data_IF_946877998684
#
_entry.id   IF_946877998684
#
_cell.length_a   1.000
_cell.length_b   1.000
_cell.length_c   1.000
_cell.angle_alpha   90.00
_cell.angle_beta   90.00
_cell.angle_gamma   90.00
#
_symmetry.space_group_name_H-M   'P 1'
#
loop_
_entity.id
_entity.type
_entity.pdbx_description
1 polymer ?
#
# COMPACT_ATOMS: atom_id res chain seq x y z
N UNK A 1 -12.56 -7.21 38.34
CA UNK A 1 -13.45 -6.18 38.18
C UNK A 1 -13.38 -5.03 38.08
N UNK A 2 -11.53 -4.50 39.01
CA UNK A 2 -11.31 -3.32 39.13
C UNK A 2 -11.40 -2.20 37.55
N UNK A 3 -10.76 -3.22 36.55
CA UNK A 3 -10.30 -2.32 35.50
C UNK A 3 -12.00 -1.97 34.24
N UNK A 4 -12.50 -3.08 34.60
CA UNK A 4 -13.45 -3.17 33.97
C UNK A 4 -14.86 -1.52 34.03
N UNK A 5 -14.10 -0.90 35.37
CA UNK A 5 -14.68 0.41 35.88
C UNK A 5 -14.45 1.61 35.24
N UNK A 6 -12.71 1.19 35.17
CA UNK A 6 -12.07 2.14 34.13
C UNK A 6 -12.71 2.47 33.14
N UNK A 7 -12.63 1.46 32.13
CA UNK A 7 -12.99 1.28 30.57
C UNK A 7 -14.48 1.78 30.78
N UNK A 8 -15.86 1.87 31.84
CA UNK A 8 -16.75 2.02 31.56
C UNK A 8 -16.61 3.66 31.97
N UNK A 9 -15.92 4.23 32.48
CA UNK A 9 -15.62 5.59 33.42
C UNK A 9 -15.36 6.55 31.68
N UNK A 10 -14.43 5.78 30.93
CA UNK A 10 -13.57 6.34 30.03
C UNK A 10 -14.66 6.39 28.48
N UNK A 11 -15.54 5.43 28.91
CA UNK A 11 -16.14 5.21 27.51
C UNK A 11 -17.68 6.79 28.30
N UNK A 12 -18.16 6.30 28.88
CA UNK A 12 -19.03 7.56 29.60
C UNK A 12 -18.41 9.20 29.44
N UNK A 13 -17.32 8.74 29.48
CA UNK A 13 -16.38 10.58 29.69
C UNK A 13 -16.37 11.39 28.12
N UNK A 14 -16.25 9.71 27.16
CA UNK A 14 -16.19 10.53 25.89
C UNK A 14 -17.15 9.85 24.68
N UNK A 15 -18.65 10.29 25.15
CA UNK A 15 -19.70 9.74 24.40
C UNK A 15 -19.42 10.11 22.97
N UNK A 16 -18.61 11.23 22.41
CA UNK A 16 -19.02 11.76 20.94
C UNK A 16 -17.84 10.60 20.17
N UNK A 17 -17.06 10.25 20.61
CA UNK A 17 -16.17 9.08 19.99
C UNK A 17 -16.49 7.86 19.67
N UNK A 18 -18.33 6.99 20.12
CA UNK A 18 -18.51 6.11 20.21
C UNK A 18 -19.14 6.02 18.81
N UNK A 19 -19.51 7.07 18.39
CA UNK A 19 -20.06 7.17 16.85
C UNK A 19 -19.37 7.54 15.99
N UNK A 20 -17.57 7.63 16.47
CA UNK A 20 -16.62 7.70 14.95
C UNK A 20 -16.72 6.01 14.99
N UNK A 21 -16.09 5.03 13.60
CA UNK A 21 -16.13 3.68 13.82
C UNK A 21 -14.67 3.08 14.43
N UNK A 22 -13.82 4.28 15.00
CA UNK A 22 -13.17 4.07 15.71
C UNK A 22 -13.48 2.67 17.33
N UNK A 23 -14.62 3.64 17.84
CA UNK A 23 -15.32 3.32 19.11
C UNK A 23 -15.22 1.73 18.95
N UNK A 24 -15.90 1.08 18.10
CA UNK A 24 -16.32 -0.04 17.73
C UNK A 24 -15.04 -1.26 18.00
N UNK A 25 -14.08 -0.50 16.68
CA UNK A 25 -12.71 -1.60 16.72
C UNK A 25 -11.93 -2.11 18.05
N UNK A 26 -12.34 -0.91 18.89
CA UNK A 26 -11.30 -0.98 20.31
C UNK A 26 -11.82 -2.23 21.53
N UNK A 27 -13.75 -2.10 20.99
CA UNK A 27 -14.98 -3.07 21.64
C UNK A 27 -14.80 -4.28 21.23
N UNK A 28 -14.29 -4.81 19.72
CA UNK A 28 -14.13 -6.06 19.44
C UNK A 28 -12.60 -6.78 19.71
N UNK A 29 -11.82 -5.95 19.97
CA UNK A 29 -10.55 -6.39 20.39
C UNK A 29 -10.64 -7.02 21.67
N UNK A 30 -11.17 -6.17 22.79
CA UNK A 30 -11.68 -6.62 23.69
C UNK A 30 -12.31 -7.51 24.31
N UNK A 31 -13.40 -7.88 23.68
CA UNK A 31 -13.79 -9.60 23.20
C UNK A 31 -13.26 -10.61 22.78
N UNK A 32 -12.25 -10.36 21.89
CA UNK A 32 -11.88 -11.23 21.36
C UNK A 32 -10.69 -11.95 21.72
N UNK A 33 -10.51 -11.40 23.27
CA UNK A 33 -9.29 -11.83 23.90
C UNK A 33 -9.48 -11.95 25.53
N UNK A 34 -10.79 -12.18 25.25
CA UNK A 34 -11.52 -13.08 26.65
C UNK A 34 -12.65 -14.26 26.09
N UNK A 35 -12.29 -14.59 25.46
CA UNK A 35 -12.55 -16.15 25.21
C UNK A 35 -12.12 -17.52 25.94
N UNK A 36 -12.43 -17.27 27.35
CA UNK A 36 -12.39 -18.16 28.31
C UNK A 36 -13.18 -19.25 27.92
N UNK A 37 -12.24 -20.27 27.36
CA UNK A 37 -12.91 -21.69 26.92
C UNK A 37 -12.70 -22.66 28.68
N UNK A 38 -13.45 -22.96 29.16
CA UNK A 38 -13.85 -23.83 30.70
C UNK A 38 -13.17 -25.31 30.09
N UNK A 39 -11.82 -25.67 30.49
CA UNK A 39 -11.64 -26.62 31.17
C UNK A 39 -11.12 -27.16 32.74
N UNK A 40 -11.22 -28.46 33.04
CA UNK A 40 -11.30 -28.40 34.45
C UNK A 40 -9.53 -28.76 34.94
N UNK A 41 -9.51 -27.83 36.32
CA UNK A 41 -8.31 -28.19 37.07
C UNK A 41 -7.66 -29.71 37.30
N UNK A 42 -6.19 -29.28 36.39
CA UNK A 42 -5.45 -30.16 37.03
C UNK A 42 -4.15 -29.31 37.71
N UNK A 43 -3.21 -29.67 38.34
CA UNK A 43 -1.93 -29.48 39.18
C UNK A 43 -0.88 -28.58 38.30
N UNK A 44 -0.09 -27.53 38.95
CA UNK A 44 1.46 -27.46 39.33
C UNK A 44 2.07 -27.63 37.84
N UNK A 45 2.83 -26.20 37.39
CA UNK A 45 4.00 -24.99 38.61
C UNK A 45 4.38 -24.00 38.21
N UNK A 46 4.22 -23.22 38.94
CA UNK A 46 4.53 -21.62 38.48
C UNK A 46 6.45 -21.37 37.99
N UNK A 47 6.77 -21.00 37.25
CA UNK A 47 7.29 -20.46 36.65
C UNK A 47 7.50 -19.10 35.73
N UNK A 48 8.03 -18.29 37.06
CA UNK A 48 8.09 -16.79 36.74
C UNK A 48 8.98 -16.43 35.05
N UNK A 49 8.08 -16.15 33.95
CA UNK A 49 9.28 -15.96 32.97
C UNK A 49 8.69 -14.07 32.60
N UNK A 50 9.47 -13.51 33.34
CA UNK A 50 9.58 -11.97 33.37
C UNK A 50 9.94 -11.52 31.10
N UNK A 51 9.09 -11.64 31.05
CA UNK A 51 9.03 -10.63 29.35
C UNK A 51 9.31 -9.51 29.78
N UNK A 52 10.32 -8.74 29.42
CA UNK A 52 10.89 -7.98 29.04
C UNK A 52 10.39 -7.61 27.33
N UNK A 53 9.36 -6.70 27.30
CA UNK A 53 8.91 -6.24 25.78
C UNK A 53 9.63 -5.54 24.94
N UNK A 54 10.71 -5.63 24.63
CA UNK A 54 11.29 -5.11 23.96
C UNK A 54 10.29 -4.45 22.57
N UNK A 55 9.69 -3.36 22.28
CA UNK A 55 9.24 -3.26 20.95
C UNK A 55 9.89 -2.65 20.25
N UNK A 56 10.42 -3.39 19.52
CA UNK A 56 10.43 -2.97 18.22
C UNK A 56 9.45 -3.13 16.98
N UNK A 57 8.37 -2.51 16.93
CA UNK A 57 7.41 -2.50 16.07
C UNK A 57 8.14 -2.57 14.80
N UNK A 58 8.36 -3.50 14.00
CA UNK A 58 8.41 -3.95 12.83
C UNK A 58 7.61 -5.04 12.50
N UNK A 59 6.27 -5.10 12.13
CA UNK A 59 5.57 -6.14 11.38
C UNK A 59 5.41 -5.75 10.25
N UNK A 60 6.15 -6.31 9.06
CA UNK A 60 5.91 -6.82 8.27
C UNK A 60 6.71 -7.45 7.27
N UNK A 61 7.53 -8.30 8.13
CA UNK A 61 8.39 -9.51 6.76
C UNK A 61 7.74 -10.81 7.44
N UNK A 62 6.75 -10.82 6.06
CA UNK A 62 6.11 -12.33 5.84
C UNK A 62 7.51 -12.45 4.89
N UNK A 63 9.03 -12.93 5.21
CA UNK A 63 9.96 -13.72 4.36
C UNK A 63 9.34 -15.05 4.00
N UNK A 64 8.51 -14.96 3.30
CA UNK A 64 8.43 -15.81 1.79
C UNK A 64 9.46 -16.23 0.90
N UNK A 65 10.86 -16.70 1.39
CA UNK A 65 11.77 -16.78 0.85
C UNK A 65 11.12 -18.52 -0.53
N UNK A 66 10.48 -18.11 -1.22
CA UNK A 66 9.89 -18.87 -2.19
C UNK A 66 11.83 -19.88 -2.83
N UNK A 67 11.83 -20.47 -2.04
CA UNK A 67 12.91 -21.41 -2.96
C UNK A 67 12.32 -22.16 -3.90
N UNK A 68 13.28 -21.36 -5.29
CA UNK A 68 13.02 -22.14 -6.65
C UNK A 68 13.58 -23.32 -6.05
N UNK A 69 12.92 -24.08 -5.51
CA UNK A 69 13.59 -25.22 -6.25
C UNK A 69 13.18 -25.67 -7.12
N UNK A 70 14.17 -26.17 -7.69
CA UNK A 70 14.72 -26.43 -9.23
C UNK A 70 13.84 -28.05 -9.10
N UNK A 71 13.06 -27.96 -10.07
CA UNK A 71 12.16 -29.40 -10.16
C UNK A 71 12.43 -29.48 -11.43
N UNK A 72 13.96 -30.22 -11.80
CA UNK A 72 14.19 -30.76 -13.10
C UNK A 72 13.28 -32.33 -13.15
N UNK A 73 11.70 -31.54 -13.09
CA UNK A 73 11.24 -32.87 -14.01
C UNK A 73 11.41 -33.24 -15.83
N UNK A 74 12.27 -34.02 -16.26
CA UNK A 74 12.76 -34.03 -17.33
C UNK A 74 11.26 -34.78 -17.89
N UNK A 75 10.71 -33.63 -18.56
CA UNK A 75 9.40 -33.92 -18.96
C UNK A 75 9.91 -34.28 -20.52
N UNK A 76 9.87 -35.41 -20.93
CA UNK A 76 10.26 -36.13 -22.45
C UNK A 76 9.38 -35.25 -23.45
N UNK A 77 9.81 -34.62 -24.74
CA UNK A 77 9.01 -33.77 -25.84
C UNK A 77 8.71 -34.96 -25.89
N UNK A 78 7.49 -35.32 -25.96
CA UNK A 78 6.63 -35.50 -27.36
C UNK A 78 5.67 -35.17 -27.59
N UNK A 79 4.53 -34.52 -28.39
CA UNK A 79 3.94 -33.65 -29.67
C UNK A 79 2.92 -33.15 -29.16
N UNK A 80 2.85 -32.45 -29.56
CA UNK A 80 1.61 -31.40 -29.88
C UNK A 80 0.71 -30.95 -29.25
N UNK A 81 1.35 -30.02 -28.30
CA UNK A 81 0.30 -28.99 -27.44
C UNK A 81 0.07 -28.08 -28.83
N UNK A 82 -1.71 -28.02 -29.14
CA UNK A 82 -2.01 -27.50 -29.97
C UNK A 82 -2.38 -26.00 -29.15
N UNK A 83 -1.38 -25.01 -29.57
CA UNK A 83 -1.22 -23.28 -29.37
C UNK A 83 -2.56 -22.69 -29.65
N UNK A 84 -2.63 -22.22 -28.39
CA UNK A 84 -4.01 -21.30 -28.46
C UNK A 84 -4.19 -20.11 -30.07
N UNK A 85 -5.17 -19.71 -30.59
CA UNK A 85 -4.82 -18.59 -31.23
C UNK A 85 -4.77 -17.47 -30.31
N UNK A 86 -3.80 -16.69 -30.97
CA UNK A 86 -3.77 -15.42 -30.25
C UNK A 86 -4.67 -14.52 -30.47
N UNK A 87 -6.18 -14.69 -30.11
CA UNK A 87 -6.96 -13.78 -30.29
C UNK A 87 -8.05 -13.89 -28.97
N UNK A 88 -7.99 -12.43 -28.73
CA UNK A 88 -8.87 -12.01 -27.25
C UNK A 88 -10.18 -13.36 -26.75
N UNK A 89 -10.86 -13.44 -28.15
CA UNK A 89 -12.46 -14.30 -27.92
C UNK A 89 -12.16 -15.57 -27.65
N UNK A 90 -10.71 -16.00 -28.34
CA UNK A 90 -10.18 -17.71 -28.28
C UNK A 90 -9.33 -17.82 -26.91
N UNK A 91 -8.42 -16.87 -26.39
CA UNK A 91 -8.29 -16.78 -24.77
C UNK A 91 -9.81 -16.99 -23.40
N UNK A 92 -10.33 -16.11 -24.20
CA UNK A 92 -11.86 -16.17 -23.21
C UNK A 92 -12.73 -17.27 -23.91
N UNK A 93 -12.64 -17.82 -24.85
CA UNK A 93 -13.13 -19.18 -24.96
C UNK A 93 -12.72 -20.32 -24.75
N UNK A 94 -11.40 -20.67 -24.27
CA UNK A 94 -10.59 -21.14 -23.48
C UNK A 94 -10.67 -21.20 -22.06
N UNK A 95 -10.26 -20.25 -21.27
CA UNK A 95 -10.65 -19.69 -20.41
C UNK A 95 -11.55 -20.51 -19.64
N UNK A 96 -12.96 -19.84 -19.84
CA UNK A 96 -14.36 -20.08 -19.73
C UNK A 96 -14.30 -21.88 -19.79
N UNK A 97 -13.95 -22.61 -20.61
CA UNK A 97 -13.79 -24.35 -20.61
C UNK A 97 -13.20 -24.75 -19.64
N UNK A 98 -12.83 -24.24 -19.13
CA UNK A 98 -11.63 -24.89 -17.84
C UNK A 98 -11.92 -24.22 -16.51
N UNK A 99 -12.62 -23.06 -16.28
CA UNK A 99 -12.71 -22.99 -15.10
C UNK A 99 -14.26 -22.72 -14.74
N UNK A 100 -14.48 -22.83 -13.20
CA UNK A 100 -15.93 -22.90 -13.05
C UNK A 100 -16.73 -22.01 -12.29
N UNK A 101 -16.21 -21.18 -12.34
CA UNK A 101 -16.72 -19.56 -12.18
C UNK A 101 -16.51 -18.67 -13.08
N UNK A 102 -16.92 -17.55 -13.14
CA UNK A 102 -17.69 -16.63 -14.21
C UNK A 102 -16.19 -15.78 -14.19
N UNK A 103 -15.79 -15.56 -15.81
CA UNK A 103 -14.93 -14.13 -15.82
C UNK A 103 -15.60 -12.84 -15.94
N UNK A 104 -15.27 -12.26 -14.90
CA UNK A 104 -15.66 -10.91 -14.30
C UNK A 104 -15.25 -9.39 -14.47
N UNK A 105 -13.68 -9.77 -15.03
CA UNK A 105 -13.17 -8.85 -15.26
C UNK A 105 -11.72 -9.78 -16.55
N UNK A 106 -11.62 -9.27 -17.30
CA UNK A 106 -10.24 -9.13 -18.40
C UNK A 106 -9.84 -7.92 -19.04
N UNK A 107 -8.35 -7.97 -19.33
CA UNK A 107 -7.89 -7.23 -20.24
C UNK A 107 -7.14 -8.50 -21.43
N UNK A 108 -6.80 -7.50 -22.56
CA UNK A 108 -6.05 -8.31 -23.82
C UNK A 108 -4.93 -7.06 -23.81
N UNK A 109 -4.04 -7.44 -24.00
CA UNK A 109 -3.25 -6.92 -24.59
C UNK A 109 -1.62 -7.58 -25.04
N UNK A 110 -0.52 -7.01 -25.77
CA UNK A 110 0.66 -7.05 -25.91
C UNK A 110 1.72 -6.43 -24.46
N UNK A 111 2.18 -7.96 -23.35
CA UNK A 111 2.16 -6.48 -22.40
C UNK A 111 3.43 -6.13 -22.15
N UNK A 112 4.62 -7.38 -22.77
CA UNK A 112 5.94 -6.98 -22.97
C UNK A 112 6.40 -6.61 -24.19
N UNK A 113 5.64 -6.13 -24.96
CA UNK A 113 5.55 -5.33 -26.53
C UNK A 113 6.68 -6.01 -27.77
N UNK A 114 6.41 -7.62 -27.58
CA UNK A 114 6.99 -9.05 -28.36
C UNK A 114 5.83 -9.30 -29.78
N UNK A 115 5.08 -8.66 -29.28
CA UNK A 115 3.85 -8.69 -30.99
C UNK A 115 3.00 -9.88 -30.94
N UNK A 116 2.83 -10.68 -29.43
CA UNK A 116 2.61 -11.75 -29.06
C UNK A 116 1.15 -10.75 -27.86
N UNK A 117 0.54 -11.55 -28.02
CA UNK A 117 -1.07 -10.70 -27.20
C UNK A 117 -0.80 -11.87 -26.08
N UNK A 118 -1.33 -11.60 -24.63
CA UNK A 118 -1.70 -12.37 -23.47
C UNK A 118 -2.68 -11.61 -22.82
N UNK A 119 -3.31 -12.77 -22.27
CA UNK A 119 -4.11 -11.83 -21.30
C UNK A 119 -4.42 -12.27 -19.73
N UNK A 120 -5.07 -11.42 -18.93
CA UNK A 120 -4.92 -10.89 -17.37
C UNK A 120 -6.60 -11.54 -16.75
N UNK A 121 -7.08 -12.13 -16.37
CA UNK A 121 -8.78 -12.33 -16.24
C UNK A 121 -9.04 -12.64 -14.58
N UNK A 122 -9.72 -11.84 -13.98
CA UNK A 122 -10.51 -12.23 -12.71
C UNK A 122 -12.08 -13.18 -12.34
N UNK A 123 -11.74 -14.62 -12.33
CA UNK A 123 -12.23 -15.36 -11.99
C UNK A 123 -13.13 -15.05 -10.93
N UNK A 124 -14.61 -15.47 -10.81
CA UNK A 124 -15.18 -15.51 -9.81
C UNK A 124 -17.05 -14.50 -9.99
N UNK A 125 -16.83 -13.88 -8.88
CA UNK A 125 -18.43 -12.67 -8.45
C UNK A 125 -18.08 -11.98 -8.11
N UNK A 126 -19.02 -10.89 -8.55
CA UNK A 126 -19.44 -9.92 -7.70
C UNK A 126 -20.24 -9.44 -6.53
N UNK A 127 -19.60 -9.08 -5.15
CA UNK A 127 -20.14 -8.88 -3.75
C UNK A 127 -20.68 -7.70 -3.86
N UNK A 128 -21.72 -7.38 -3.26
CA UNK A 128 -22.29 -5.75 -2.56
C UNK A 128 -21.17 -5.55 -1.29
N UNK A 129 -21.14 -4.27 -1.76
CA UNK A 129 -19.86 -3.34 -0.64
C UNK A 129 -20.39 -4.00 0.70
N UNK A 130 -19.76 -4.54 1.58
CA UNK A 130 -19.66 -4.65 3.07
C UNK A 130 -19.98 -3.32 3.86
N UNK A 131 -20.02 -2.11 3.24
CA UNK A 131 -19.87 -1.30 4.02
C UNK A 131 -20.09 -0.10 3.26
N UNK A 132 -21.23 0.53 2.88
CA UNK A 132 -22.66 1.39 2.99
C UNK A 132 -23.88 1.06 2.42
N UNK A 133 -25.07 1.72 2.48
CA UNK A 133 -25.62 2.00 2.00
C UNK A 133 -26.40 2.23 0.54
N UNK A 134 -25.43 2.29 0.03
CA UNK A 134 -25.48 2.53 -1.61
C UNK A 134 -25.46 1.71 -2.66
N UNK A 135 -26.72 1.58 -3.44
CA UNK A 135 -27.07 -0.02 -3.78
C UNK A 135 -25.70 -0.10 -5.21
N UNK A 136 -25.31 0.41 -5.23
CA UNK A 136 -24.58 0.12 -6.75
C UNK A 136 -22.96 -0.23 -6.96
N UNK A 137 -22.15 0.48 -5.60
CA UNK A 137 -20.89 -0.35 -5.73
C UNK A 137 -20.42 -2.09 -5.25
N UNK A 138 -19.53 -2.64 -5.94
CA UNK A 138 -19.80 -4.00 -6.07
C UNK A 138 -18.19 -4.19 -5.78
N UNK A 139 -17.79 -5.15 -5.06
CA UNK A 139 -16.21 -5.78 -4.75
C UNK A 139 -16.31 -6.57 -5.79
N UNK A 140 -15.00 -6.96 -6.56
CA UNK A 140 -14.73 -8.01 -6.78
C UNK A 140 -14.34 -9.24 -6.41
N UNK A 141 -14.92 -10.45 -6.50
CA UNK A 141 -14.33 -11.45 -5.47
C UNK A 141 -13.86 -12.77 -6.20
N UNK A 142 -12.44 -13.53 -6.19
CA UNK A 142 -12.12 -14.45 -7.37
C UNK A 142 -10.07 -14.54 -7.25
N UNK A 143 -10.29 -14.88 -8.24
CA UNK A 143 -8.87 -15.29 -8.93
C UNK A 143 -8.40 -14.90 -9.80
N UNK A 144 -7.03 -14.60 -9.85
CA UNK A 144 -6.48 -13.72 -11.27
C UNK A 144 -5.37 -14.59 -11.76
N UNK A 145 -6.44 -15.04 -13.16
CA UNK A 145 -5.77 -15.68 -14.25
C UNK A 145 -4.97 -15.24 -15.45
N UNK A 146 -4.00 -15.99 -15.99
CA UNK A 146 -3.43 -15.40 -17.14
C UNK A 146 -2.79 -16.46 -17.88
N UNK A 147 -3.24 -16.00 -19.44
CA UNK A 147 -3.72 -16.52 -20.48
C UNK A 147 -2.41 -16.59 -21.32
N UNK A 148 -2.01 -17.37 -22.52
CA UNK A 148 -0.85 -17.01 -23.50
C UNK A 148 -1.73 -17.69 -24.55
N UNK A 149 -0.46 -18.28 -25.68
CA UNK A 149 -0.64 -19.14 -26.30
C UNK A 149 -0.79 -20.48 -26.17
N UNK A 150 0.23 -20.97 -25.49
CA UNK A 150 0.65 -21.84 -24.49
C UNK A 150 -0.49 -22.47 -23.46
N UNK A 151 -1.29 -21.51 -23.03
CA UNK A 151 -2.23 -22.04 -21.74
C UNK A 151 -2.45 -20.93 -21.00
N UNK A 152 -3.40 -21.56 -20.18
CA UNK A 152 -4.18 -20.32 -18.98
C UNK A 152 -3.46 -20.96 -17.31
N UNK A 153 -3.16 -19.95 -16.46
CA UNK A 153 -2.46 -20.34 -15.52
C UNK A 153 -3.04 -20.00 -14.13
N UNK A 154 -3.65 -19.94 -13.47
CA UNK A 154 -3.78 -18.92 -12.29
C UNK A 154 -2.57 -18.91 -11.55
N UNK A 155 -2.85 -17.22 -10.97
CA UNK A 155 -1.22 -16.47 -10.59
C UNK A 155 -1.69 -16.26 -9.36
N UNK A 156 -2.36 -16.32 -9.02
CA UNK A 156 -3.08 -16.07 -6.89
C UNK A 156 -4.06 -17.22 -7.07
N UNK A 157 -3.66 -18.19 -5.67
CA UNK A 157 -4.42 -19.42 -5.79
C UNK A 157 -5.67 -19.12 -4.89
N UNK A 158 -5.58 -17.82 -3.97
CA UNK A 158 -6.73 -17.37 -3.29
C UNK A 158 -7.57 -16.96 -3.89
N UNK A 159 -8.91 -16.76 -3.67
CA UNK A 159 -10.12 -15.99 -3.68
C UNK A 159 -9.68 -14.51 -2.75
N UNK A 160 -9.68 -13.70 -3.60
CA UNK A 160 -9.34 -12.50 -2.85
C UNK A 160 -10.58 -11.59 -3.03
N UNK A 161 -10.90 -10.53 -2.26
CA UNK A 161 -11.58 -9.42 -2.62
C UNK A 161 -10.87 -8.09 -2.73
N UNK A 162 -11.23 -7.81 -3.88
CA UNK A 162 -10.84 -6.12 -4.39
C UNK A 162 -11.57 -5.45 -4.51
N UNK A 163 -11.32 -3.92 -4.37
CA UNK A 163 -12.30 -2.91 -3.92
C UNK A 163 -12.39 -1.89 -5.02
N UNK A 164 -12.04 -2.05 -6.24
CA UNK A 164 -12.37 -1.24 -7.82
C UNK A 164 -11.86 -2.06 -8.63
N UNK A 165 -12.62 -1.94 -9.62
CA UNK A 165 -12.12 -2.50 -11.16
C UNK A 165 -10.50 -2.64 -11.57
N UNK A 166 -10.34 -3.30 -12.00
CA UNK A 166 -9.10 -3.17 -12.20
C UNK A 166 -8.20 -2.15 -12.88
N UNK A 167 -7.13 -1.40 -12.59
CA UNK A 167 -6.45 -0.44 -12.77
C UNK A 167 -5.53 -0.66 -14.37
N UNK A 168 -5.62 -0.50 -15.70
CA UNK A 168 -4.25 -1.01 -16.52
C UNK A 168 -3.43 0.81 -16.96
N UNK A 169 -2.53 0.26 -16.85
CA UNK A 169 -1.25 1.21 -17.49
C UNK A 169 -0.17 1.15 -18.03
N UNK A 170 0.14 1.77 -19.51
CA UNK A 170 1.47 1.55 -19.70
C UNK A 170 2.59 2.49 -19.30
N UNK A 171 3.80 1.67 -19.49
CA UNK A 171 4.81 2.80 -19.65
C UNK A 171 5.94 2.06 -20.63
N UNK A 172 7.05 2.48 -20.84
CA UNK A 172 8.15 2.38 -21.32
C UNK A 172 7.58 1.11 -22.75
N UNK A 173 6.57 1.28 -23.42
CA UNK A 173 6.45 0.27 -23.84
C UNK A 173 5.60 -0.94 -23.28
N UNK A 174 5.64 -1.26 -22.26
CA UNK A 174 5.00 -2.33 -21.04
C UNK A 174 3.66 -1.97 -20.54
N UNK A 175 2.86 -3.34 -20.09
CA UNK A 175 1.66 -2.77 -19.98
C UNK A 175 1.42 -3.56 -18.60
N UNK A 176 0.89 -2.85 -17.31
CA UNK A 176 0.76 -3.50 -16.18
C UNK A 176 -0.85 -3.09 -16.20
N UNK A 177 -1.69 -4.43 -15.54
CA UNK A 177 -2.80 -4.35 -14.67
C UNK A 177 -2.82 -4.38 -13.39
N UNK A 178 -3.43 -3.97 -12.41
CA UNK A 178 -3.04 -3.67 -11.18
C UNK A 178 -5.14 -4.15 -10.33
N UNK A 179 -4.77 -4.96 -9.44
CA UNK A 179 -5.77 -5.11 -8.53
C UNK A 179 -6.16 -5.22 -6.84
N UNK A 180 -6.43 -4.54 -6.64
CA UNK A 180 -6.42 -3.80 -5.19
C UNK A 180 -7.33 -4.52 -4.00
N UNK A 181 -6.64 -5.18 -3.10
CA UNK A 181 -7.25 -5.62 -2.63
C UNK A 181 -7.78 -4.85 -1.67
N UNK A 182 -8.44 -5.63 -0.92
CA UNK A 182 -9.33 -5.08 0.04
C UNK A 182 -8.60 -5.41 1.59
N UNK A 183 -8.67 -4.60 2.40
CA UNK A 183 -8.04 -4.82 3.68
C UNK A 183 -9.12 -3.78 4.93
N UNK A 184 -9.69 -4.26 6.24
CA UNK A 184 -10.01 -3.43 7.27
C UNK A 184 -9.54 -1.39 7.21
N UNK A 185 -8.68 -1.38 7.26
CA UNK A 185 -8.51 0.17 7.28
C UNK A 185 -7.55 0.56 6.14
N UNK A 186 -7.32 -0.12 4.77
CA UNK A 186 -6.60 -0.26 3.61
C UNK A 186 -6.48 -1.30 2.64
N UNK A 187 -5.27 -0.92 1.86
CA UNK A 187 -5.91 -1.77 1.07
C UNK A 187 -4.20 -2.63 0.65
N UNK A 188 -3.77 -3.47 -0.72
CA UNK A 188 -2.95 -3.82 -1.18
C UNK A 188 -2.64 -3.59 -2.50
N UNK A 189 -2.12 -2.73 -3.69
CA UNK A 189 -2.20 -2.97 -4.67
C UNK A 189 -1.24 -4.36 -5.10
N UNK A 190 -1.72 -5.15 -5.99
CA UNK A 190 -0.88 -6.47 -6.47
C UNK A 190 -1.23 -5.58 -8.22
N UNK A 191 0.00 -5.70 -8.51
CA UNK A 191 0.76 -5.44 -10.25
C UNK A 191 0.83 -6.28 -10.45
N UNK A 192 0.74 -6.59 -11.58
CA UNK A 192 1.14 -7.87 -12.94
C UNK A 192 1.47 -6.98 -14.00
N UNK A 193 2.56 -7.60 -14.71
CA UNK A 193 2.90 -7.44 -16.17
C UNK A 193 3.57 -9.31 -16.83
N UNK A 194 3.78 -8.96 -17.95
CA UNK A 194 4.48 -10.16 -18.45
C UNK A 194 6.15 -9.54 -19.04
N UNK A 195 6.45 -11.11 -18.53
CA UNK A 195 8.38 -10.59 -19.06
C UNK A 195 8.82 -12.29 -19.54
N UNK A 196 8.98 -11.83 -20.74
CA UNK A 196 9.19 -13.18 -21.75
C UNK A 196 8.05 -14.27 -21.85
N UNK A 197 6.66 -13.57 -22.02
CA UNK A 197 5.94 -14.48 -22.43
C UNK A 197 5.11 -14.93 -21.02
N UNK A 198 6.03 -14.62 -19.47
CA UNK A 198 5.38 -15.05 -18.30
C UNK A 198 4.73 -13.71 -17.67
N UNK A 199 3.88 -14.40 -16.55
CA UNK A 199 3.32 -13.06 -15.29
C UNK A 199 4.31 -13.21 -14.54
N UNK A 200 4.72 -11.75 -13.97
CA UNK A 200 5.34 -11.58 -13.24
C UNK A 200 4.38 -10.39 -12.56
N UNK A 201 4.81 -9.96 -10.82
CA UNK A 201 4.61 -8.81 -10.38
C UNK A 201 6.04 -7.97 -10.11
N UNK A 202 6.14 -6.75 -10.20
CA UNK A 202 7.10 -5.82 -10.35
C UNK A 202 7.83 -5.63 -8.74
N UNK A 203 8.44 -5.31 -8.44
CA UNK A 203 9.35 -5.11 -7.14
C UNK A 203 8.43 -3.81 -6.47
N UNK A 204 7.53 -3.75 -6.88
CA UNK A 204 6.56 -2.59 -6.13
C UNK A 204 5.48 -2.69 -5.98
N UNK A 205 4.90 -4.16 -6.08
CA UNK A 205 3.91 -4.86 -6.25
C UNK A 205 3.52 -5.27 -4.40
N UNK A 206 2.37 -5.30 -3.87
CA UNK A 206 2.07 -5.12 -2.49
C UNK A 206 2.59 -4.19 -1.74
N UNK A 207 3.17 -3.42 -1.98
CA UNK A 207 3.55 -2.48 -0.96
C UNK A 207 3.17 -1.21 -0.52
N UNK A 208 2.13 -1.11 -0.57
CA UNK A 208 1.03 0.02 -0.64
C UNK A 208 -0.20 -0.31 -1.07
N UNK A 209 -0.96 0.92 -1.40
CA UNK A 209 -2.50 1.21 -1.90
C UNK A 209 -2.49 2.07 -3.07
N UNK A 210 -3.52 1.69 -4.25
CA UNK A 210 -4.17 2.90 -4.67
C UNK A 210 -2.80 3.58 -5.74
N UNK A 211 -2.17 2.32 -6.04
CA UNK A 211 -1.63 2.85 -7.45
C UNK A 211 -2.01 3.48 -8.58
N UNK A 212 -1.86 5.19 -8.90
CA UNK A 212 -2.03 5.65 -10.53
C UNK A 212 -1.27 6.52 -10.56
N UNK A 213 -1.36 6.95 -12.08
CA UNK A 213 -0.29 7.46 -12.34
C UNK A 213 -1.06 9.52 -12.53
N UNK A 214 0.30 10.22 -11.93
CA UNK A 214 -0.32 11.74 -11.98
C UNK A 214 0.09 12.50 -13.35
N UNK A 215 -0.17 13.53 -12.83
CA UNK A 215 -0.18 14.86 -14.13
C UNK A 215 1.55 15.04 -14.91
N UNK A 216 2.49 14.44 -13.91
CA UNK A 216 3.88 14.35 -13.54
C UNK A 216 4.11 13.51 -14.64
N UNK A 217 3.56 12.36 -14.95
CA UNK A 217 3.83 10.61 -15.44
C UNK A 217 4.51 10.37 -14.08
N UNK A 218 4.35 9.97 -13.31
CA UNK A 218 4.61 9.89 -11.97
C UNK A 218 3.71 8.81 -11.53
N UNK A 219 4.20 7.62 -11.06
CA UNK A 219 3.60 6.39 -10.68
C UNK A 219 3.53 6.86 -8.87
N UNK A 220 1.79 6.84 -8.32
CA UNK A 220 1.85 7.09 -7.11
C UNK A 220 1.30 5.93 -6.05
N UNK A 221 1.90 5.85 -5.46
CA UNK A 221 1.57 4.34 -4.59
C UNK A 221 1.68 4.97 -2.72
N UNK A 222 0.77 4.45 -2.58
CA UNK A 222 -0.02 5.30 -1.01
C UNK A 222 0.62 4.57 -0.02
N UNK A 223 1.21 4.97 0.87
CA UNK A 223 1.91 4.40 2.10
C UNK A 223 1.04 4.44 3.31
N UNK A 224 0.49 3.12 3.68
CA UNK A 224 -0.84 3.54 4.98
C UNK A 224 0.07 3.13 6.43
N UNK A 225 0.31 4.26 7.47
CA UNK A 225 0.73 3.73 8.46
C UNK A 225 0.55 4.72 9.79
N UNK A 226 0.79 4.05 11.16
CA UNK A 226 -0.02 4.78 11.93
C UNK A 226 1.05 5.51 12.45
N UNK A 227 1.19 7.04 12.62
CA UNK A 227 2.41 7.39 12.75
C UNK A 227 1.64 8.98 13.16
N UNK A 228 0.49 9.46 12.85
CA UNK A 228 -0.48 10.43 12.88
C UNK A 228 -0.38 11.52 14.57
N UNK A 229 0.42 10.48 15.23
CA UNK A 229 0.34 10.89 16.59
C UNK A 229 1.27 10.03 17.77
N UNK A 230 2.16 10.28 18.99
CA UNK A 230 2.68 9.61 19.82
C UNK A 230 1.74 10.31 21.01
N UNK A 231 1.13 9.15 21.81
CA UNK A 231 1.16 9.18 23.13
C UNK A 231 1.86 8.44 24.47
N UNK A 232 2.10 8.83 25.32
CA UNK A 232 2.82 8.04 26.23
C UNK A 232 2.97 7.01 26.41
N UNK A 233 1.50 7.30 27.75
CA UNK A 233 1.13 5.75 28.15
C UNK A 233 0.54 4.53 26.28
N UNK A 234 0.16 5.33 25.38
CA UNK A 234 -0.83 4.38 24.09
C UNK A 234 0.27 4.00 22.86
N UNK A 235 1.91 4.50 22.81
CA UNK A 235 2.24 4.75 21.65
C UNK A 235 1.82 5.21 20.40
N UNK A 236 2.00 4.57 19.40
CA UNK A 236 1.72 5.22 17.89
C UNK A 236 0.26 5.23 17.69
N UNK A 237 0.00 6.27 17.52
CA UNK A 237 -1.39 6.04 17.05
C UNK A 237 -2.06 7.10 15.85
N UNK A 238 -3.12 6.89 15.39
CA UNK A 238 -4.04 7.43 14.06
C UNK A 238 -3.46 6.97 12.60
N UNK A 239 -4.12 6.82 11.82
CA UNK A 239 -3.99 6.47 10.61
C UNK A 239 -3.45 7.14 9.86
N UNK A 240 -2.57 7.18 8.91
CA UNK A 240 -1.71 8.47 7.63
C UNK A 240 -2.22 7.61 6.85
N UNK A 241 -1.78 8.39 5.26
CA UNK A 241 -1.87 8.02 4.06
C UNK A 241 -1.11 9.02 3.30
N UNK A 242 -0.21 8.36 2.93
CA UNK A 242 1.36 8.75 2.14
C UNK A 242 1.53 8.68 1.07
N UNK A 243 1.80 9.71 -0.20
CA UNK A 243 1.76 9.08 -1.33
C UNK A 243 3.27 9.20 -1.69
N UNK A 244 4.06 8.11 -2.19
CA UNK A 244 5.17 8.09 -2.52
C UNK A 244 5.53 7.88 -3.92
N UNK A 245 6.48 8.17 -4.91
CA UNK A 245 6.57 8.22 -6.16
C UNK A 245 7.52 7.87 -6.77
N UNK A 246 7.16 6.95 -7.65
CA UNK A 246 7.81 6.40 -8.43
C UNK A 246 7.88 6.62 -10.11
N UNK A 247 9.07 6.19 -10.81
CA UNK A 247 8.96 6.02 -11.99
C UNK A 247 9.72 4.55 -12.69
N UNK A 248 9.88 4.13 -13.52
CA UNK A 248 10.02 3.13 -14.40
C UNK A 248 11.54 3.14 -15.17
N UNK A 249 12.84 2.71 -14.81
CA UNK A 249 14.05 2.84 -15.40
C UNK A 249 14.13 2.17 -16.84
N UNK A 250 13.06 1.76 -17.34
CA UNK A 250 13.16 0.90 -18.82
C UNK A 250 13.40 -0.69 -18.18
N UNK A 251 13.39 -0.94 -17.09
CA UNK A 251 13.93 -2.73 -16.44
C UNK A 251 12.98 -3.23 -15.03
N UNK A 252 12.95 -1.92 -14.59
CA UNK A 252 12.24 -2.22 -12.88
C UNK A 252 11.88 -0.61 -12.11
N UNK A 253 10.77 -0.55 -11.55
CA UNK A 253 10.56 0.45 -11.02
C UNK A 253 11.19 1.05 -10.16
N UNK A 254 10.98 1.99 -10.03
CA UNK A 254 12.31 3.18 -9.00
C UNK A 254 11.56 3.99 -8.37
N UNK A 255 11.89 3.94 -6.65
CA UNK A 255 11.47 5.60 -6.37
C UNK A 255 11.82 6.77 -6.41
N UNK A 256 11.43 7.81 -6.71
CA UNK A 256 12.24 8.72 -6.09
C UNK A 256 12.18 8.94 -4.52
N UNK A 257 13.34 8.49 -4.08
CA UNK A 257 14.18 8.53 -2.81
C UNK A 257 14.56 9.78 -2.32
N UNK A 258 14.26 9.88 -1.07
CA UNK A 258 14.61 11.02 -0.58
C UNK A 258 16.09 11.40 -0.44
N UNK A 259 16.94 12.41 -0.45
CA UNK A 259 18.14 12.98 0.58
C UNK A 259 17.47 13.92 1.67
N UNK A 260 18.29 13.52 2.80
CA UNK A 260 18.26 15.16 3.85
C UNK A 260 18.80 15.98 3.37
N UNK A 261 17.73 17.28 3.45
CA UNK A 261 18.78 18.55 4.01
C UNK A 261 18.20 19.30 4.96
N UNK A 262 18.50 20.67 4.61
CA UNK A 262 18.89 21.39 5.90
C UNK A 262 17.77 22.30 6.07
N UNK A 263 17.09 23.11 6.62
CA UNK A 263 16.36 24.23 7.05
C UNK A 263 16.70 25.71 6.06
N UNK A 264 18.64 25.37 5.98
CA UNK A 264 19.27 26.70 5.12
C UNK A 264 18.93 26.41 3.66
N UNK A 265 18.65 25.06 3.16
CA UNK A 265 18.93 24.63 1.76
C UNK A 265 17.66 25.09 1.46
N UNK A 266 16.33 24.75 2.25
CA UNK A 266 14.95 25.67 1.82
C UNK A 266 14.92 27.25 1.91
N UNK A 267 16.15 27.61 2.88
CA UNK A 267 15.96 29.19 2.49
C UNK A 267 16.56 29.54 1.12
N UNK A 268 17.43 28.81 0.80
CA UNK A 268 18.40 28.80 -1.02
C UNK A 268 16.93 29.30 -1.85
N UNK A 269 15.92 28.55 -1.76
CA UNK A 269 14.53 28.45 -2.97
C UNK A 269 13.84 29.97 -2.83
N UNK A 270 13.81 30.10 -3.87
CA UNK A 270 12.27 31.02 -4.39
C UNK A 270 11.09 30.77 -3.28
N UNK A 271 10.68 31.71 -2.85
CA UNK A 271 9.93 32.03 -1.68
C UNK A 271 10.06 30.53 -0.14
N UNK A 272 11.45 30.32 0.03
CA UNK A 272 11.73 29.34 0.84
C UNK A 272 11.71 30.18 2.38
N UNK A 273 11.77 31.46 2.74
CA UNK A 273 11.54 32.48 3.92
C UNK A 273 10.26 32.14 4.20
N UNK A 274 8.91 32.24 3.20
CA UNK A 274 7.58 32.14 3.47
C UNK A 274 7.46 30.99 4.07
N UNK A 275 8.20 30.03 3.43
CA UNK A 275 7.51 27.80 4.05
C UNK A 275 7.98 28.42 5.51
N UNK A 276 9.48 28.64 5.97
CA UNK A 276 9.84 28.38 7.10
C UNK A 276 8.80 29.51 8.00
N UNK A 277 8.56 31.10 7.89
CA UNK A 277 7.92 31.69 8.72
C UNK A 277 6.47 30.93 8.86
N UNK A 278 5.84 29.97 7.93
CA UNK A 278 5.08 29.59 8.07
C UNK A 278 4.41 28.24 9.31
N UNK A 279 5.38 27.54 9.19
CA UNK A 279 6.27 26.41 10.42
C UNK A 279 6.38 27.12 11.39
N UNK A 280 7.24 28.65 11.87
CA UNK A 280 7.85 29.23 12.86
C UNK A 280 6.47 29.75 13.55
N UNK A 281 5.31 30.24 12.62
CA UNK A 281 4.10 30.58 13.38
C UNK A 281 3.39 30.15 14.34
N UNK A 282 3.40 28.48 13.70
CA UNK A 282 2.42 27.76 14.09
C UNK A 282 3.03 26.85 15.20
N UNK A 283 4.08 27.60 15.96
CA UNK A 283 4.96 26.88 16.91
C UNK A 283 5.51 25.14 16.52
N UNK A 284 5.41 24.76 15.13
CA UNK A 284 5.93 23.26 15.63
C UNK A 284 7.39 23.15 15.01
N UNK A 285 8.27 21.78 15.68
CA UNK A 285 9.64 21.77 15.18
C UNK A 285 9.72 21.18 14.06
N UNK A 286 10.72 21.04 13.39
CA UNK A 286 11.35 20.60 12.03
C UNK A 286 11.77 19.48 12.27
N UNK A 287 11.49 18.44 12.48
CA UNK A 287 12.19 17.22 12.67
C UNK A 287 13.12 16.26 11.06
N UNK A 288 12.79 16.58 10.23
CA UNK A 288 13.69 16.49 8.92
C UNK A 288 12.97 17.04 7.73
N UNK A 289 13.39 16.63 6.72
CA UNK A 289 13.09 17.31 5.38
C UNK A 289 14.04 16.79 4.41
N UNK A 290 13.25 16.50 3.25
CA UNK A 290 13.76 15.23 2.65
C UNK A 290 13.48 16.05 1.22
N UNK A 291 14.50 15.85 0.00
CA UNK A 291 14.38 16.32 -1.22
C UNK A 291 14.39 15.09 -1.87
N UNK A 292 13.78 15.08 -2.97
CA UNK A 292 13.72 14.32 -3.86
C UNK A 292 14.01 14.99 -5.60
N UNK A 293 14.25 13.72 -6.53
CA UNK A 293 14.76 13.89 -7.56
C UNK A 293 13.83 14.29 -8.67
N UNK A 294 12.82 14.34 -8.10
CA UNK A 294 11.35 15.01 -9.21
C UNK A 294 10.80 16.05 -8.71
N UNK A 295 11.99 16.93 -7.90
CA UNK A 295 11.28 18.42 -7.34
C UNK A 295 10.43 18.29 -6.30
N UNK A 296 10.43 17.71 -5.65
CA UNK A 296 9.42 17.30 -4.16
C UNK A 296 10.38 17.48 -3.06
N UNK A 297 9.64 18.33 -2.02
CA UNK A 297 10.54 18.30 -0.77
C UNK A 297 9.27 18.21 0.42
N UNK A 298 9.42 17.02 0.98
CA UNK A 298 8.83 16.38 2.21
C UNK A 298 9.23 17.04 3.36
N UNK A 299 8.98 18.34 4.16
CA UNK A 299 9.20 18.65 5.42
C UNK A 299 8.59 17.89 6.64
N UNK A 300 8.70 17.34 7.46
CA UNK A 300 8.03 16.61 8.32
C UNK A 300 8.27 17.62 9.70
N UNK A 301 7.30 17.75 10.24
CA UNK A 301 7.05 18.77 11.61
C UNK A 301 6.40 18.00 12.75
N UNK A 302 6.59 18.66 13.76
CA UNK A 302 6.36 17.87 15.32
C UNK A 302 5.48 18.81 16.12
N UNK A 303 4.23 18.89 16.55
CA UNK A 303 3.72 19.57 17.69
C UNK A 303 3.52 19.06 19.26
N UNK A 304 4.73 19.08 19.59
CA UNK A 304 4.58 18.72 21.01
C UNK A 304 3.07 19.36 22.13
N UNK A 305 2.39 18.52 22.56
CA UNK A 305 1.69 19.33 23.78
C UNK A 305 1.77 18.10 25.18
N UNK A 306 1.59 18.21 26.30
CA UNK A 306 1.84 17.68 27.99
C UNK A 306 2.10 15.94 27.86
N UNK A 307 1.35 15.47 27.07
CA UNK A 307 1.08 13.98 26.93
C UNK A 307 0.92 13.49 25.83
N UNK A 308 1.23 14.09 24.56
CA UNK A 308 1.04 13.89 23.09
C UNK A 308 2.08 14.55 21.83
N UNK A 309 2.57 14.24 21.33
CA UNK A 309 2.79 14.91 19.88
C UNK A 309 2.26 14.13 18.47
N UNK A 310 1.97 15.58 18.07
CA UNK A 310 1.18 15.54 17.34
C UNK A 310 1.86 15.75 15.59
N UNK A 311 2.22 14.64 14.36
CA UNK A 311 3.14 14.80 13.50
C UNK A 311 2.57 15.21 12.28
N UNK A 312 2.74 15.83 11.53
CA UNK A 312 2.41 16.78 10.55
C UNK A 312 3.63 16.65 8.97
N UNK A 313 3.06 16.34 8.18
CA UNK A 313 4.19 17.12 6.56
C UNK A 313 3.24 17.86 5.81
N UNK A 314 4.42 19.17 5.60
CA UNK A 314 4.14 20.05 4.03
C UNK A 314 5.17 19.62 3.32
N UNK A 315 4.33 19.45 1.97
CA UNK A 315 4.95 19.07 0.91
C UNK A 315 5.00 19.81 0.18
N UNK A 316 6.24 20.20 -0.90
CA UNK A 316 5.96 21.66 -1.31
C UNK A 316 7.19 20.79 -2.67
N UNK A 317 6.51 21.62 -4.16
CA UNK A 317 6.87 20.86 -5.31
C UNK A 317 7.47 21.81 -6.17
N UNK A 318 8.37 21.98 -6.91
CA UNK A 318 9.20 22.26 -8.00
C UNK A 318 8.16 22.34 -9.10
N UNK A 319 7.72 23.32 -9.92
CA UNK A 319 7.01 22.90 -10.89
C UNK A 319 7.71 23.64 -12.36
N UNK A 320 8.63 23.72 -12.57
CA UNK A 320 9.90 24.07 -13.16
C UNK A 320 9.83 26.05 -13.27
N UNK A 321 9.36 26.82 -12.32
CA UNK A 321 9.35 28.22 -12.60
C UNK A 321 9.35 28.19 -11.08
N UNK A 322 8.57 27.70 -10.10
CA UNK A 322 8.09 28.24 -8.63
C UNK A 322 8.29 27.01 -7.55
N UNK A 323 8.47 27.31 -6.64
CA UNK A 323 8.17 26.17 -5.31
C UNK A 323 6.42 26.56 -4.91
N UNK A 324 5.56 25.16 -4.99
CA UNK A 324 4.36 25.54 -4.61
C UNK A 324 3.87 24.75 -3.68
N UNK A 325 3.69 25.06 -2.51
CA UNK A 325 2.31 23.81 -1.85
C UNK A 325 1.76 22.77 -2.67
N UNK A 326 1.56 21.52 -2.15
CA UNK A 326 1.12 20.50 -2.94
C UNK A 326 0.36 20.39 -1.71
N UNK A 327 -1.44 20.55 -1.52
CA UNK A 327 -2.58 19.96 -0.86
C UNK A 327 -2.74 18.64 -0.32
N UNK A 328 -2.88 18.78 1.09
CA UNK A 328 -3.21 17.30 1.40
C UNK A 328 -4.41 16.58 0.91
N UNK A 329 -4.46 15.76 0.83
CA UNK A 329 -6.48 14.92 0.49
C UNK A 329 -7.53 15.41 1.33
N UNK A 330 -6.76 16.11 2.25
CA UNK A 330 -7.87 16.81 3.02
C UNK A 330 -8.33 18.46 2.84
N UNK A 331 -7.10 18.93 1.69
CA UNK A 331 -7.30 20.03 1.08
C UNK A 331 -6.76 21.16 1.90
N UNK A 332 -6.07 20.02 2.98
CA UNK A 332 -5.03 21.66 4.31
C UNK A 332 -3.84 21.81 3.55
N UNK A 333 -3.04 22.78 3.80
CA UNK A 333 -1.18 22.93 3.28
C UNK A 333 -0.43 22.44 4.33
N UNK A 334 -1.23 21.26 5.07
CA UNK A 334 -0.13 20.10 5.91
C UNK A 334 -0.81 18.74 6.02
N UNK A 335 -0.24 17.50 5.34
CA UNK A 335 -0.72 16.27 5.20
C UNK A 335 -0.44 15.89 6.90
N UNK A 336 -1.01 14.66 7.27
CA UNK A 336 -0.74 13.99 9.08
C UNK A 336 0.14 12.65 8.49
N UNK A 337 1.15 12.58 9.67
CA UNK A 337 1.85 11.52 9.65
C UNK A 337 3.51 12.09 9.12
N UNK A 338 4.64 10.64 9.15
CA UNK A 338 5.55 11.72 8.72
C UNK A 338 6.32 10.66 7.69
N UNK A 339 6.83 11.54 6.42
CA UNK A 339 7.24 10.91 5.29
C UNK A 339 9.18 10.44 5.91
N UNK A 340 9.08 9.52 5.25
CA UNK A 340 10.28 8.48 5.19
C UNK A 340 11.30 8.81 4.25
N UNK A 341 12.22 8.65 4.33
CA UNK A 341 13.67 9.04 3.54
C UNK A 341 13.12 8.59 2.31
N UNK A 342 12.44 6.80 2.53
CA UNK A 342 12.06 5.78 1.51
C UNK A 342 11.12 5.03 2.18
N UNK A 343 10.00 4.45 1.05
CA UNK A 343 9.19 3.98 1.48
C UNK A 343 9.82 2.14 1.05
N UNK A 344 10.64 1.97 -0.01
CA UNK A 344 10.81 0.85 -0.58
C UNK A 344 12.81 0.90 -0.62
N UNK A 345 13.26 0.55 0.49
CA UNK A 345 14.73 0.85 0.47
C UNK A 345 14.87 0.07 -0.82
N UNK A 346 14.75 -0.56 -1.16
CA UNK A 346 15.65 -1.49 -2.23
C UNK A 346 15.23 -0.92 -3.71
N UNK A 347 14.04 -0.16 -4.27
CA UNK A 347 14.01 0.69 -5.15
C UNK A 347 14.34 1.96 -5.30
N UNK A 348 14.48 2.38 -3.87
CA UNK A 348 15.04 3.76 -4.05
C UNK A 348 16.26 4.11 -5.13
N UNK A 349 16.13 5.67 -5.20
CA UNK A 349 17.16 6.50 -5.96
C UNK A 349 17.28 7.32 -5.33
N UNK A 350 18.08 7.81 -4.47
CA UNK A 350 17.97 9.08 -4.01
C UNK A 350 18.93 10.20 -4.75
N UNK A 351 18.36 11.48 -4.71
CA UNK A 351 19.26 12.22 -4.88
C UNK A 351 21.09 12.38 -4.68
N UNK A 352 21.80 12.78 -5.69
CA UNK A 352 23.60 12.92 -4.77
C UNK A 352 23.70 14.33 -4.70
N UNK A 353 22.98 15.52 -5.02
CA UNK A 353 23.20 16.95 -4.67
C UNK A 353 21.60 17.45 -4.91
N UNK A 354 22.03 18.51 -3.94
CA UNK A 354 20.76 19.30 -3.92
C UNK A 354 21.29 20.58 -5.15
N UNK A 355 20.41 21.24 -6.19
CA UNK A 355 20.80 22.01 -6.83
C UNK A 355 20.49 23.00 -6.99
N UNK A 356 20.09 23.69 -5.72
CA UNK A 356 19.84 25.36 -5.52
C UNK A 356 20.38 25.78 -4.53
#
# INVERSE_FOLDING_TARGET
MKYIKQIFLLIWKHKEWLFSGIGLTIISSIFSSNKIENVPDDHKETNDIKIEADYKGDIYENSIINNYNTINTNHEKNNTEKSIIMSESKYLEYLNSIVDNDVIYHYYSDYDGDGSCEMFALVGETRPYTVVDEEEEKNLYGKIWFINEYGAVEVESDDIEYWESPYVFSVDGNVFITFEQAFTTGSLTYIWGVKNGEPYQPNISKKGNGLKINEFNEIEITHSTYDMMYMDEIGKLGHTWKKYYFYFDGRTFREYGGMKISVSDILNIPNGNMIINEINNKSCEIDSIFYRNNGIININISKESKHEINYYTITIRYDGDNWGFVQSEFGRDYGRGTYLKEMIPSAAVSPKEYPY
#
